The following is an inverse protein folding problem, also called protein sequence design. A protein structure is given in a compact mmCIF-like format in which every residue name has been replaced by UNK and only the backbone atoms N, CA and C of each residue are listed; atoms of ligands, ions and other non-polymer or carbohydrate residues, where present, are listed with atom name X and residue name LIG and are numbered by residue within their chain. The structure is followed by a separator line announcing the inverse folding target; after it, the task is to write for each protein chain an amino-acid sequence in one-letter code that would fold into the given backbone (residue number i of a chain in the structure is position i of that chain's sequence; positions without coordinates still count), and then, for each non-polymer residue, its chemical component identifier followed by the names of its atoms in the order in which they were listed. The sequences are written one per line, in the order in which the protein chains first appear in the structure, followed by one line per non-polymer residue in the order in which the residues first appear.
data_IF_557832685842
#
_entry.id   IF_557832685842
#
_cell.length_a   1.000
_cell.length_b   1.000
_cell.length_c   1.000
_cell.angle_alpha   90.00
_cell.angle_beta   90.00
_cell.angle_gamma   90.00
#
_symmetry.space_group_name_H-M   'P 1'
#
loop_
_entity.id
_entity.type
_entity.pdbx_description
1 polymer ?
#
# COMPACT_ATOMS: atom_id res chain seq x y z
N UNK A 1 19.98 4.83 13.10
CA UNK A 1 18.68 5.17 12.22
C UNK A 1 18.46 6.63 11.93
N UNK A 2 18.26 6.84 11.01
CA UNK A 2 17.22 8.30 10.28
C UNK A 2 15.95 8.50 10.86
N UNK A 3 15.44 9.63 10.93
CA UNK A 3 14.25 10.08 10.95
C UNK A 3 13.23 9.34 9.65
N UNK A 4 13.93 9.47 8.64
CA UNK A 4 13.15 8.44 7.36
C UNK A 4 13.44 7.08 7.96
N UNK A 5 13.85 6.44 7.98
CA UNK A 5 13.58 4.70 8.50
C UNK A 5 13.04 4.70 9.44
N UNK A 6 13.25 5.47 10.72
CA UNK A 6 12.49 5.19 12.18
C UNK A 6 10.97 5.68 11.75
N UNK A 7 10.38 6.38 10.87
CA UNK A 7 9.35 6.86 9.63
C UNK A 7 8.94 5.35 9.57
N UNK A 8 9.49 5.00 8.22
CA UNK A 8 9.32 3.71 7.71
C UNK A 8 8.80 2.55 8.60
N UNK A 9 9.74 2.19 9.88
CA UNK A 9 9.75 1.25 10.77
C UNK A 9 8.10 1.71 11.32
N UNK A 10 7.60 2.66 11.46
CA UNK A 10 6.57 3.15 12.45
C UNK A 10 5.64 2.83 11.19
N UNK A 11 5.85 2.89 10.49
CA UNK A 11 4.57 2.98 9.45
C UNK A 11 4.31 1.51 9.21
N UNK A 12 5.08 0.64 9.37
CA UNK A 12 5.18 -0.72 8.92
C UNK A 12 4.28 -1.46 10.41
N UNK A 13 4.85 -0.90 11.22
CA UNK A 13 4.10 -1.31 12.44
C UNK A 13 2.72 -1.18 12.48
N UNK A 14 2.37 0.08 13.07
CA UNK A 14 1.15 0.76 12.34
C UNK A 14 0.18 0.15 11.07
N UNK A 15 0.40 -0.35 10.13
CA UNK A 15 -0.25 -0.59 9.19
C UNK A 15 -0.40 -2.01 9.33
N UNK A 16 0.32 -2.95 10.01
CA UNK A 16 0.16 -3.84 10.02
C UNK A 16 -0.97 -5.00 10.98
N UNK A 17 -0.64 -3.37 12.33
CA UNK A 17 -1.52 -3.73 13.38
C UNK A 17 -2.97 -2.89 13.02
N UNK A 18 -3.43 -2.39 11.68
CA UNK A 18 -4.35 -2.22 11.06
C UNK A 18 -4.68 -0.63 11.94
N UNK A 19 -3.85 -0.34 12.54
CA UNK A 19 -4.26 1.27 12.55
C UNK A 19 -4.32 2.84 12.28
N UNK A 20 -5.05 2.42 11.18
CA UNK A 20 -4.90 3.94 10.05
C UNK A 20 -5.52 5.01 10.52
N UNK A 21 -5.59 5.28 11.71
CA UNK A 21 -5.73 6.85 11.86
C UNK A 21 -4.21 7.07 12.60
N UNK A 22 -3.17 6.12 13.09
CA UNK A 22 -1.71 6.58 13.64
C UNK A 22 -1.39 6.53 12.43
N UNK A 23 -1.35 5.82 11.22
CA UNK A 23 -1.06 5.72 9.65
C UNK A 23 -1.23 7.15 9.28
N UNK A 24 -2.31 7.70 8.74
CA UNK A 24 -2.63 9.10 8.85
C UNK A 24 -2.07 10.34 9.47
N UNK A 25 -1.47 10.04 10.65
CA UNK A 25 -0.47 11.23 11.42
C UNK A 25 0.98 11.26 10.54
N UNK A 26 0.97 10.28 10.00
CA UNK A 26 2.54 10.20 8.99
C UNK A 26 2.56 10.96 7.71
N UNK A 27 1.24 11.14 7.30
CA UNK A 27 1.17 11.61 5.89
C UNK A 27 0.64 13.32 6.57
N UNK A 28 1.17 14.39 5.30
CA UNK A 28 1.08 15.52 5.40
C UNK A 28 -0.70 15.64 5.05
N UNK A 29 -1.51 16.05 4.92
CA UNK A 29 -2.74 16.67 5.24
C UNK A 29 -2.88 16.94 3.30
N UNK A 30 -2.39 17.21 2.39
CA UNK A 30 -1.79 17.79 1.06
C UNK A 30 -1.34 16.41 0.38
N UNK A 31 -0.97 15.66 1.01
CA UNK A 31 -0.59 13.79 0.86
C UNK A 31 -1.05 13.53 -0.67
N UNK A 32 -0.19 13.23 -1.36
CA UNK A 32 -0.51 12.21 -2.78
C UNK A 32 0.33 10.74 -2.47
N UNK A 33 -0.63 10.00 -3.20
CA UNK A 33 -0.28 8.52 -3.39
C UNK A 33 -0.39 8.30 -4.50
N UNK A 34 0.64 7.94 -5.33
CA UNK A 34 0.63 7.13 -6.38
C UNK A 34 1.23 6.04 -6.97
N UNK A 35 0.37 5.53 -7.05
CA UNK A 35 0.18 3.68 -7.55
C UNK A 35 -0.51 2.97 -8.88
N UNK A 36 -0.04 2.17 -9.14
CA UNK A 36 -0.94 1.22 -10.52
C UNK A 36 -2.29 1.52 -10.78
N UNK A 37 -3.16 1.97 -9.42
CA UNK A 37 -5.02 1.46 -9.67
C UNK A 37 -4.81 3.41 -9.74
N UNK A 38 -3.97 4.34 -9.29
CA UNK A 38 -4.45 5.42 -9.77
C UNK A 38 -3.87 6.25 -8.59
N UNK A 39 -4.38 7.51 -8.69
CA UNK A 39 -3.67 8.61 -7.78
C UNK A 39 -4.64 9.45 -6.57
N UNK A 40 -4.45 8.94 -5.79
CA UNK A 40 -5.12 9.08 -4.33
C UNK A 40 -4.19 10.74 -3.11
N UNK A 41 -5.61 11.90 -3.28
CA UNK A 41 -4.88 12.99 -3.24
C UNK A 41 -5.49 13.30 -1.86
N UNK A 42 -4.94 13.50 -0.87
CA UNK A 42 -5.28 14.32 0.54
C UNK A 42 -5.46 12.46 1.35
N UNK A 43 -5.36 12.72 2.65
CA UNK A 43 -5.45 12.03 3.62
C UNK A 43 -6.77 11.43 3.78
N UNK A 44 -7.77 12.14 3.50
CA UNK A 44 -9.24 11.07 3.37
C UNK A 44 -8.95 9.94 2.40
N UNK A 45 -8.71 10.36 1.23
CA UNK A 45 -8.64 9.28 0.18
C UNK A 45 -7.44 8.42 0.32
N UNK A 46 -6.15 8.54 0.79
CA UNK A 46 -5.67 7.63 1.35
C UNK A 46 -5.94 6.59 2.63
N UNK A 47 -6.61 7.07 3.65
CA UNK A 47 -6.75 6.41 4.53
C UNK A 47 -8.29 5.46 3.89
N UNK A 48 -9.16 5.61 2.81
CA UNK A 48 -10.12 5.20 2.70
C UNK A 48 -9.85 3.87 1.50
N UNK A 49 -8.62 4.41 0.93
CA UNK A 49 -7.93 3.27 -0.17
C UNK A 49 -7.31 2.49 1.25
N UNK A 50 -6.15 2.63 1.77
CA UNK A 50 -5.62 1.68 2.48
C UNK A 50 -6.86 0.99 3.33
N UNK A 51 -7.96 1.05 3.90
CA UNK A 51 -8.88 0.86 4.43
C UNK A 51 -9.99 -0.23 3.74
N UNK A 52 -9.70 -0.20 2.73
CA UNK A 52 -10.70 -1.26 1.47
C UNK A 52 -9.32 -2.37 1.07
N UNK A 53 -8.21 -2.26 1.30
CA UNK A 53 -7.33 -3.43 1.16
C UNK A 53 -7.24 -3.83 2.61
N UNK A 54 -7.46 -3.40 4.09
CA UNK A 54 -7.52 -4.13 5.36
C UNK A 54 -8.42 -5.34 4.89
N UNK A 55 -10.27 -4.47 4.56
CA UNK A 55 -11.26 -4.89 4.33
C UNK A 55 -11.28 -6.66 3.36
N UNK A 56 -10.56 -6.44 2.51
CA UNK A 56 -10.16 -7.39 1.67
C UNK A 56 -9.09 -8.42 2.05
N UNK A 57 -8.30 -7.83 2.69
CA UNK A 57 -6.99 -8.74 2.81
C UNK A 57 -6.82 -8.60 4.53
N UNK A 58 -7.61 -8.97 5.81
CA UNK A 58 -7.43 -8.66 7.07
C UNK A 58 -5.60 -8.98 7.27
N UNK A 59 -5.27 -9.84 6.62
CA UNK A 59 -4.08 -10.57 7.63
C UNK A 59 -2.48 -9.75 7.15
N UNK A 60 -3.30 -8.93 5.72
CA UNK A 60 -1.69 -8.34 5.06
C UNK A 60 -0.81 -7.94 6.07
N UNK A 61 0.50 -8.77 5.39
CA UNK A 61 1.30 -8.17 6.59
C UNK A 61 2.67 -7.55 5.77
N UNK A 62 2.90 -6.50 6.24
CA UNK A 62 4.42 -5.83 5.69
C UNK A 62 5.16 -6.14 5.67
N UNK A 63 6.22 -6.12 4.93
CA UNK A 63 7.68 -6.69 5.72
C UNK A 63 8.66 -5.57 4.42
N UNK A 64 9.93 -4.34 5.51
CA UNK A 64 10.38 -3.84 4.10
C UNK A 64 11.95 -4.66 4.02
N UNK A 65 12.03 -5.29 2.70
CA UNK A 65 13.78 -5.81 2.48
C UNK A 65 14.86 -5.22 2.39
N UNK A 66 14.56 -3.67 1.92
CA UNK A 66 15.83 -2.80 2.04
C UNK A 66 15.30 -1.20 1.70
N UNK A 67 16.10 -0.49 2.16
CA UNK A 67 16.05 0.73 2.09
C UNK A 67 17.32 2.06 1.83
N UNK A 68 16.89 2.53 1.37
CA UNK A 68 17.73 3.85 0.68
C UNK A 68 17.75 4.99 0.36
N UNK A 69 18.26 5.90 1.62
CA UNK A 69 17.48 7.29 1.44
C UNK A 69 18.99 8.37 0.95
N UNK A 70 18.13 10.09 0.89
CA UNK A 70 19.09 11.01 0.10
C UNK A 70 18.16 11.90 0.64
N UNK A 71 18.99 12.75 1.80
CA UNK A 71 17.70 14.02 2.64
C UNK A 71 16.58 13.55 2.92
N UNK A 72 15.32 14.30 2.25
CA UNK A 72 14.14 14.36 2.14
C UNK A 72 13.58 13.17 1.60
N UNK A 73 14.34 12.22 0.70
CA UNK A 73 14.03 11.19 -0.43
C UNK A 73 14.10 10.17 0.03
N UNK A 74 13.54 8.83 0.14
CA UNK A 74 13.55 7.35 0.65
C UNK A 74 13.29 6.38 -0.84
N UNK A 75 13.83 5.35 -0.38
CA UNK A 75 13.25 4.52 -1.28
C UNK A 75 13.20 3.26 -0.73
N UNK A 76 12.90 2.27 -0.45
CA UNK A 76 12.16 0.97 0.09
C UNK A 76 11.68 -0.28 -0.68
N UNK A 77 12.55 -1.31 -1.01
CA UNK A 77 11.82 -2.65 -1.66
C UNK A 77 11.00 -2.82 -0.22
N UNK A 78 9.45 -3.93 -0.55
CA UNK A 78 8.98 -4.28 0.34
C UNK A 78 8.49 -5.78 -0.44
N UNK A 79 8.17 -6.73 0.39
CA UNK A 79 7.36 -8.15 0.18
C UNK A 79 5.54 -7.56 1.05
N UNK A 80 4.66 -8.08 0.42
CA UNK A 80 3.60 -8.53 1.90
C UNK A 80 3.26 -9.72 1.42
N UNK A 81 2.54 -10.68 2.01
CA UNK A 81 1.63 -11.63 1.73
C UNK A 81 0.10 -11.39 2.93
N UNK A 82 -0.66 -11.86 1.88
CA UNK A 82 -2.78 -11.29 2.25
C UNK A 82 -3.03 -12.75 1.35
N UNK A 83 -4.43 -12.81 2.72
CA UNK A 83 -5.21 -14.06 1.96
C UNK A 83 -6.42 -12.89 2.12
N UNK A 84 -7.33 -13.03 0.43
CA UNK A 84 -8.13 -12.23 0.11
C UNK A 84 -9.57 -12.93 1.06
N UNK A 85 -9.99 -12.80 1.90
CA UNK A 85 -11.29 -13.41 3.01
C UNK A 85 -12.29 -12.54 2.98
N UNK A 86 -11.74 -10.81 2.67
CA UNK A 86 -13.51 -10.30 2.48
C UNK A 86 -13.46 -9.51 0.92
N UNK A 87 -14.72 -8.87 0.57
CA UNK A 87 -14.92 -8.10 -0.37
C UNK A 87 -13.59 -6.95 -0.99
N UNK A 88 -13.32 -6.93 -2.07
CA UNK A 88 -12.54 -6.09 -2.80
C UNK A 88 -13.31 -5.18 -3.37
N UNK A 89 -13.54 -3.68 -2.77
CA UNK A 89 -13.87 -2.90 -3.63
C UNK A 89 -13.26 -1.32 -4.41
N UNK A 90 -13.84 -1.22 -5.83
CA UNK A 90 -12.67 -0.18 -6.40
C UNK A 90 -13.28 0.71 -6.05
N UNK A 91 -12.68 2.09 -6.26
CA UNK A 91 -12.98 3.55 -5.95
C UNK A 91 -14.40 3.72 -6.95
N UNK A 92 -15.34 3.28 -7.97
CA UNK A 92 -16.02 3.20 -8.72
C UNK A 92 -17.40 2.38 -8.20
N UNK A 93 -17.38 2.01 -6.72
CA UNK A 93 -18.32 0.89 -6.37
C UNK A 93 -18.40 -0.44 -6.48
N UNK A 94 -17.54 -0.84 -7.81
CA UNK A 94 -17.33 -2.23 -8.27
C UNK A 94 -16.60 -3.19 -6.83
N UNK A 95 -17.71 -4.29 -6.89
CA UNK A 95 -17.00 -4.94 -5.52
C UNK A 95 -16.74 -6.10 -6.28
N UNK A 96 -15.56 -6.81 -6.18
CA UNK A 96 -15.11 -8.31 -6.17
C UNK A 96 -15.52 -9.05 -4.94
N UNK A 97 -16.14 -10.41 -4.90
CA UNK A 97 -16.25 -11.20 -4.05
C UNK A 97 -15.21 -11.73 -3.08
N UNK A 98 -14.69 -11.96 -1.96
CA UNK A 98 -13.61 -12.74 -1.48
C UNK A 98 -13.41 -14.16 -2.34
N UNK A 99 -12.35 -14.46 -2.89
CA UNK A 99 -11.51 -15.62 -3.52
C UNK A 99 -10.85 -16.67 -2.46
N UNK A 100 -10.84 -16.03 -1.76
CA UNK A 100 -10.45 -16.90 -0.68
C UNK A 100 -8.30 -17.39 -1.05
N UNK A 101 -7.87 -16.77 -1.79
CA UNK A 101 -7.01 -17.30 -2.12
C UNK A 101 -5.85 -16.24 -1.05
N UNK A 102 -4.28 -16.41 -1.45
CA UNK A 102 -3.37 -16.24 -0.53
C UNK A 102 -2.36 -15.12 -2.44
N UNK A 103 -2.20 -13.95 -1.47
CA UNK A 103 -1.42 -13.42 -2.27
C UNK A 103 0.12 -13.06 -2.10
N UNK A 104 1.41 -12.98 -2.69
CA UNK A 104 2.69 -12.55 -2.46
C UNK A 104 2.99 -11.69 -2.92
N UNK A 105 3.66 -10.73 -3.05
CA UNK A 105 3.92 -9.51 -4.04
C UNK A 105 5.08 -8.94 -3.45
N UNK A 106 6.15 -8.35 -4.47
CA UNK A 106 6.86 -7.31 -4.06
C UNK A 106 6.91 -6.56 -5.04
N UNK A 107 7.07 -5.17 -4.27
CA UNK A 107 7.38 -4.04 -4.85
C UNK A 107 8.37 -2.74 -4.06
N UNK A 108 8.12 -1.81 -4.83
CA UNK A 108 8.95 -0.44 -3.90
C UNK A 108 8.21 0.48 -3.99
N UNK A 109 8.55 1.35 -3.22
CA UNK A 109 8.24 2.42 -3.15
C UNK A 109 9.27 4.27 -3.16
N UNK A 110 8.88 4.94 -3.67
CA UNK A 110 9.52 6.45 -4.25
C UNK A 110 8.77 7.50 -2.92
N UNK A 111 9.53 7.93 -2.19
CA UNK A 111 8.87 8.71 -0.70
C UNK A 111 9.56 9.98 -0.76
N UNK A 112 8.53 11.32 -0.82
CA UNK A 112 9.51 12.64 -0.65
C UNK A 112 8.60 12.75 0.56
N UNK A 113 9.46 13.56 1.63
CA UNK A 113 9.09 14.36 2.81
C UNK A 113 9.06 15.51 2.52
N UNK A 114 8.59 16.07 4.20
CA UNK A 114 8.35 17.38 4.09
C UNK A 114 8.16 17.67 5.65
N UNK A 115 8.90 18.49 6.30
CA UNK A 115 8.77 18.70 8.00
C UNK A 115 8.40 17.24 8.63
N UNK A 116 8.92 16.25 8.56
CA UNK A 116 8.84 14.73 8.95
C UNK A 116 7.58 13.95 8.69
N UNK A 117 7.11 14.53 7.61
CA UNK A 117 5.44 13.84 7.07
C UNK A 117 5.82 13.41 5.55
N UNK A 118 4.95 12.43 5.51
CA UNK A 118 4.74 12.09 3.84
C UNK A 118 4.31 12.85 2.80
N UNK A 119 4.97 13.36 2.29
CA UNK A 119 3.97 14.54 0.90
C UNK A 119 3.85 13.91 -0.49
N UNK A 120 4.53 12.71 -0.74
CA UNK A 120 4.47 12.01 -1.74
C UNK A 120 4.28 10.41 -1.55
N UNK A 121 4.22 9.65 -2.14
CA UNK A 121 4.62 8.11 -2.02
C UNK A 121 3.90 7.54 -3.53
N UNK A 122 4.64 7.10 -3.91
CA UNK A 122 5.05 6.17 -5.39
C UNK A 122 5.44 5.38 -5.42
N UNK A 123 4.19 4.17 -5.15
CA UNK A 123 4.47 2.48 -5.56
C UNK A 123 4.14 2.05 -6.54
N UNK A 124 5.05 1.35 -6.80
CA UNK A 124 5.26 0.35 -8.11
C UNK A 124 5.61 -1.25 -7.53
N UNK A 125 3.85 -1.78 -8.30
CA UNK A 125 4.53 -3.40 -8.12
C UNK A 125 3.64 -3.57 -9.44
N UNK A 126 3.29 -5.13 -9.97
CA UNK A 126 2.72 -5.60 -10.99
C UNK A 126 1.29 -6.10 -10.24
N UNK A 127 0.74 -5.12 -10.82
CA UNK A 127 -0.90 -5.09 -10.57
C UNK A 127 -1.33 -6.31 -11.09
N UNK A 128 -1.03 -6.69 -12.46
CA UNK A 128 -1.39 -8.06 -12.74
C UNK A 128 -0.72 -8.98 -12.21
N UNK A 129 0.08 -9.06 -11.61
CA UNK A 129 0.24 -10.30 -10.87
C UNK A 129 -0.47 -10.58 -9.78
N UNK A 130 -0.91 -9.92 -8.90
CA UNK A 130 -2.05 -9.42 -7.93
C UNK A 130 -3.37 -9.74 -8.52
N UNK A 131 -3.74 -9.38 -9.82
CA UNK A 131 -5.21 -9.98 -10.39
C UNK A 131 -5.05 -11.19 -10.97
N UNK A 132 -4.05 -11.76 -11.10
CA UNK A 132 -3.41 -13.34 -11.56
C UNK A 132 -4.00 -14.38 -10.15
N UNK A 133 -3.18 -13.76 -9.23
CA UNK A 133 -2.90 -14.63 -8.21
C UNK A 133 -4.16 -15.00 -7.07
N UNK A 134 -5.25 -13.81 -7.50
CA UNK A 134 -6.31 -13.74 -7.33
C UNK A 134 -7.67 -14.75 -8.15
N UNK A 135 -6.84 -14.84 -9.38
CA UNK A 135 -8.10 -15.59 -10.84
C UNK A 135 -8.90 -14.36 -10.72
N UNK A 136 -8.26 -13.03 -11.55
CA UNK A 136 -9.61 -11.62 -11.51
C UNK A 136 -8.95 -11.24 -13.10
N UNK A 137 -7.82 -11.98 -13.71
CA UNK A 137 -7.73 -11.86 -15.06
C UNK A 137 -8.51 -11.92 -15.65
N UNK A 138 -8.86 -11.39 -16.97
CA UNK A 138 -9.76 -11.99 -17.67
C UNK A 138 -9.07 -13.06 -18.56
N UNK A 139 -9.83 -13.90 -18.92
CA UNK A 139 -10.09 -15.37 -19.91
C UNK A 139 -9.02 -14.91 -21.21
N UNK A 140 -7.75 -15.25 -21.79
CA UNK A 140 -6.88 -15.32 -22.53
C UNK A 140 -6.71 -13.55 -22.89
N UNK A 141 -6.20 -13.69 -21.65
CA UNK A 141 -5.01 -12.58 -20.77
C UNK A 141 -3.96 -12.85 -21.07
N UNK A 142 -2.88 -11.86 -21.83
CA UNK A 142 -0.88 -12.64 -21.25
C UNK A 142 -0.55 -12.89 -19.98
N UNK A 143 -0.05 -13.56 -19.63
CA UNK A 143 0.27 -14.01 -18.27
C UNK A 143 1.62 -12.75 -18.15
#
# INVERSE_FOLDING_TARGET
MSANSELLERYVELYNAGDLDAVMDLYAEDAVQIMPEGTFEGRDAIRERLARDLVACPDIAWTVLSFVEQGDTFADEWSFVATHTGPFQLPDGTEFPATGRRVELRGMEFVEMRDGKIVVDNLYYDNMAVLAQLGLVPEGAPA
#
